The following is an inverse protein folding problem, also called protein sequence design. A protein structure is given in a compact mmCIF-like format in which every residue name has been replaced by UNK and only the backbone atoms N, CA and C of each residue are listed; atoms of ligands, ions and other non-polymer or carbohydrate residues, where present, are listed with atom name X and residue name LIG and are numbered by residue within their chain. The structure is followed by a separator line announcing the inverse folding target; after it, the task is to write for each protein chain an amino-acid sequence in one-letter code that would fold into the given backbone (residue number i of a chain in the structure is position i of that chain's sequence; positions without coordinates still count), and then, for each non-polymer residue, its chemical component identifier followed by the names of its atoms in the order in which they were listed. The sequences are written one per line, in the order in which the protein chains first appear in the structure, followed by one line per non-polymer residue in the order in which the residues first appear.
data_IF_866378920053
#
_entry.id   IF_866378920053
#
_cell.length_a   1.000
_cell.length_b   1.000
_cell.length_c   1.000
_cell.angle_alpha   90.00
_cell.angle_beta   90.00
_cell.angle_gamma   90.00
#
_symmetry.space_group_name_H-M   'P 1'
#
loop_
_entity.id
_entity.type
_entity.pdbx_description
1 polymer ?
#
# COMPACT_ATOMS: atom_id res chain seq x y z
N UNK A 1 24.58 -11.46 -8.49
CA UNK A 1 24.66 -12.45 -7.22
C UNK A 1 23.10 -12.52 -7.74
N UNK A 2 22.86 -14.49 -7.60
CA UNK A 2 21.26 -14.65 -7.84
C UNK A 2 20.50 -14.44 -6.18
N UNK A 3 19.27 -13.16 -6.46
CA UNK A 3 18.75 -13.14 -5.01
C UNK A 3 18.16 -14.01 -5.08
N UNK A 4 18.11 -14.95 -3.72
CA UNK A 4 17.41 -16.18 -3.24
C UNK A 4 16.47 -15.67 -1.86
N UNK A 5 16.04 -16.51 -1.40
CA UNK A 5 15.13 -16.46 -0.21
C UNK A 5 15.48 -16.21 0.96
N UNK A 6 16.62 -17.33 0.81
CA UNK A 6 17.41 -17.67 1.99
C UNK A 6 18.32 -16.31 1.98
N UNK A 7 19.06 -16.00 0.78
CA UNK A 7 19.76 -14.38 0.90
C UNK A 7 19.08 -13.50 1.84
N UNK A 8 17.72 -13.15 1.30
CA UNK A 8 16.82 -11.64 1.84
C UNK A 8 16.66 -11.95 3.08
N UNK A 9 16.41 -13.33 3.64
CA UNK A 9 16.30 -13.63 5.07
C UNK A 9 17.58 -13.61 5.98
N UNK A 10 18.27 -14.27 5.34
CA UNK A 10 19.93 -13.59 6.52
C UNK A 10 20.05 -12.12 6.49
N UNK A 11 19.68 -11.46 5.32
CA UNK A 11 20.08 -9.81 5.40
C UNK A 11 19.04 -9.46 6.47
N UNK A 12 17.66 -9.88 6.00
CA UNK A 12 17.04 -9.52 7.35
C UNK A 12 17.00 -9.32 8.81
N UNK A 13 17.99 -10.98 8.68
CA UNK A 13 18.19 -11.29 10.35
C UNK A 13 19.48 -10.18 10.47
N UNK A 14 20.46 -10.25 9.65
CA UNK A 14 21.99 -9.38 10.01
C UNK A 14 21.43 -8.23 10.24
N UNK A 15 20.47 -7.46 9.43
CA UNK A 15 20.09 -6.18 9.81
C UNK A 15 18.94 -5.71 11.28
N UNK A 16 18.15 -6.59 11.76
CA UNK A 16 17.85 -6.82 12.79
C UNK A 16 18.52 -6.54 13.98
N UNK A 17 19.86 -7.89 13.73
CA UNK A 17 20.80 -7.69 15.17
C UNK A 17 21.78 -6.49 15.11
N UNK A 18 21.87 -5.91 14.23
CA UNK A 18 22.67 -4.23 14.03
C UNK A 18 21.64 -3.47 14.90
N UNK A 19 20.67 -3.37 14.49
CA UNK A 19 19.32 -2.20 14.75
C UNK A 19 19.52 -2.28 16.41
N UNK A 20 19.44 -3.57 17.11
CA UNK A 20 19.15 -3.97 18.44
C UNK A 20 20.09 -3.79 18.71
N UNK A 21 21.54 -3.95 18.51
CA UNK A 21 22.74 -3.11 19.11
C UNK A 21 22.75 -1.99 19.23
N UNK A 22 22.02 -0.88 17.80
CA UNK A 22 22.29 0.33 17.95
C UNK A 22 21.03 0.86 18.94
N UNK A 23 19.87 0.51 19.03
CA UNK A 23 18.89 0.60 20.19
C UNK A 23 18.26 -0.42 21.12
N UNK A 24 18.99 0.75 22.41
CA UNK A 24 18.76 -0.16 23.57
C UNK A 24 17.38 -0.05 23.90
N UNK A 25 16.15 0.52 23.55
CA UNK A 25 15.11 0.77 23.65
C UNK A 25 14.12 -0.04 22.79
N UNK A 26 14.77 -1.07 22.01
CA UNK A 26 13.89 -1.70 21.24
C UNK A 26 12.88 -3.02 22.13
N UNK A 27 11.58 -2.78 22.15
CA UNK A 27 11.46 -4.59 22.75
C UNK A 27 10.57 -5.63 21.43
N UNK A 28 11.23 -5.33 20.07
CA UNK A 28 11.18 -6.34 19.42
C UNK A 28 11.27 -5.40 17.73
N UNK A 29 11.59 -6.62 17.02
CA UNK A 29 12.12 -6.62 15.64
C UNK A 29 11.04 -7.48 14.96
N UNK A 30 10.35 -7.28 14.18
CA UNK A 30 9.62 -8.66 13.56
C UNK A 30 9.69 -8.55 11.66
N UNK A 31 9.85 -9.13 10.77
CA UNK A 31 9.51 -9.72 9.70
C UNK A 31 8.06 -9.41 9.56
N UNK A 32 7.70 -9.01 8.40
CA UNK A 32 6.01 -9.30 7.74
C UNK A 32 6.32 -8.93 5.64
N UNK A 33 5.38 -8.80 5.54
CA UNK A 33 5.44 -8.51 3.91
C UNK A 33 5.68 -9.64 2.76
N UNK A 34 5.85 -9.12 1.77
CA UNK A 34 6.42 -10.03 0.68
C UNK A 34 7.30 -11.30 0.95
N UNK A 35 8.35 -10.89 1.75
CA UNK A 35 9.79 -12.08 2.20
C UNK A 35 9.53 -13.44 2.25
N UNK A 36 8.01 -13.23 3.06
CA UNK A 36 7.18 -14.32 3.97
C UNK A 36 6.39 -15.30 3.18
N UNK A 37 6.31 -14.90 1.59
CA UNK A 37 5.85 -15.29 0.25
C UNK A 37 6.57 -16.38 -0.61
N UNK A 38 6.27 -16.79 -1.35
CA UNK A 38 6.92 -18.34 -1.81
C UNK A 38 7.55 -17.33 -3.37
N UNK A 39 7.39 -15.76 -3.57
CA UNK A 39 7.50 -15.07 -4.77
C UNK A 39 8.13 -13.68 -4.23
N UNK A 40 8.57 -13.49 -3.47
CA UNK A 40 9.45 -12.65 -2.76
C UNK A 40 9.59 -11.17 -3.68
N UNK A 41 9.77 -11.42 -4.40
CA UNK A 41 10.31 -10.68 -5.86
C UNK A 41 9.04 -9.75 -6.78
N UNK A 42 9.16 -9.06 -7.28
CA UNK A 42 8.29 -8.36 -9.06
C UNK A 42 9.55 -7.55 -9.70
N UNK A 43 9.47 -8.06 -10.47
CA UNK A 43 10.70 -7.04 -11.53
C UNK A 43 12.05 -7.12 -11.24
N UNK A 44 12.09 -8.22 -10.51
CA UNK A 44 13.89 -8.98 -9.83
C UNK A 44 13.84 -7.70 -8.41
N UNK A 45 13.18 -6.98 -8.39
CA UNK A 45 13.08 -6.07 -6.93
C UNK A 45 12.29 -6.74 -5.52
N UNK A 46 13.04 -6.43 -4.50
CA UNK A 46 11.80 -6.52 -3.45
C UNK A 46 12.41 -5.68 -2.34
N UNK A 47 11.75 -5.53 -1.18
CA UNK A 47 11.86 -4.96 0.18
C UNK A 47 12.12 -6.08 1.12
N UNK A 48 12.48 -5.75 2.04
CA UNK A 48 12.27 -6.35 3.04
C UNK A 48 11.85 -5.49 4.44
N UNK A 49 10.81 -5.67 4.50
CA UNK A 49 9.67 -5.02 5.82
C UNK A 49 9.97 -5.47 6.81
N UNK A 50 10.40 -4.46 7.73
CA UNK A 50 10.67 -4.92 9.14
C UNK A 50 9.81 -3.82 9.81
N UNK A 51 9.33 -4.44 10.94
CA UNK A 51 8.76 -3.73 12.20
C UNK A 51 9.28 -3.64 13.33
N UNK A 52 9.68 -2.23 13.66
CA UNK A 52 10.49 -2.11 14.84
C UNK A 52 9.59 -1.48 16.09
N UNK A 53 9.91 -2.35 17.07
CA UNK A 53 8.38 -1.66 18.16
C UNK A 53 9.46 -0.94 19.33
N UNK A 54 9.51 0.07 19.77
CA UNK A 54 10.67 1.07 20.41
C UNK A 54 9.41 1.18 21.81
N UNK A 55 10.37 0.92 23.08
CA UNK A 55 10.06 0.97 24.37
C UNK A 55 9.39 2.89 24.81
N UNK A 56 10.04 3.27 23.95
CA UNK A 56 9.41 4.91 23.89
C UNK A 56 8.59 5.21 22.58
N UNK A 57 8.81 6.44 22.33
CA UNK A 57 8.44 6.71 20.91
C UNK A 57 9.49 7.05 19.86
N UNK A 58 9.25 6.43 18.52
CA UNK A 58 10.51 6.79 18.20
C UNK A 58 10.61 8.39 17.20
N UNK A 59 12.18 8.68 16.79
CA UNK A 59 12.03 9.80 15.91
C UNK A 59 11.22 10.07 14.95
N UNK A 60 11.43 9.00 14.25
CA UNK A 60 10.49 9.05 13.01
C UNK A 60 9.53 7.46 12.87
N UNK A 61 8.45 7.59 11.96
CA UNK A 61 7.60 6.85 11.79
C UNK A 61 8.11 5.45 10.83
N UNK A 62 9.17 5.63 9.65
CA UNK A 62 9.65 4.69 8.59
C UNK A 62 11.07 5.34 8.22
N UNK A 63 11.44 4.37 8.11
CA UNK A 63 12.85 4.53 7.05
C UNK A 63 13.12 3.55 5.99
N UNK A 64 13.64 3.72 4.78
CA UNK A 64 14.25 3.19 3.72
C UNK A 64 15.67 3.02 3.98
N UNK A 65 16.35 2.31 3.73
CA UNK A 65 17.72 1.66 3.69
C UNK A 65 18.21 0.81 2.63
N UNK A 66 18.79 1.13 1.99
CA UNK A 66 19.81 1.04 0.57
C UNK A 66 20.58 -0.17 0.98
N UNK A 67 20.41 -2.01 0.21
CA UNK A 67 21.04 -2.65 0.66
C UNK A 67 22.03 -2.94 -0.92
N UNK A 68 20.87 -2.93 -2.17
CA UNK A 68 21.47 -3.06 -3.82
C UNK A 68 20.45 -2.74 -4.23
N UNK A 69 21.05 -2.35 -5.58
CA UNK A 69 19.97 -1.67 -6.69
C UNK A 69 18.67 -2.91 -6.74
N UNK A 70 18.57 -3.73 -6.12
CA UNK A 70 17.90 -5.08 -6.59
C UNK A 70 16.89 -4.80 -4.71
N UNK A 71 17.16 -4.40 -3.55
CA UNK A 71 17.17 -4.92 -2.13
C UNK A 71 17.10 -3.71 -1.33
N UNK A 72 15.71 -2.89 -0.93
CA UNK A 72 16.34 -2.58 0.47
C UNK A 72 15.66 -2.82 1.63
N UNK A 73 15.63 -2.39 2.77
CA UNK A 73 15.21 -2.40 3.72
C UNK A 73 13.86 -1.17 3.83
N UNK A 74 12.68 -1.56 4.15
CA UNK A 74 11.35 -0.88 4.37
C UNK A 74 11.30 -1.40 6.15
N UNK A 75 11.43 -0.05 6.92
CA UNK A 75 11.64 -0.44 8.57
C UNK A 75 10.35 0.19 9.00
N UNK A 76 9.35 -0.04 9.16
CA UNK A 76 8.03 0.57 10.17
C UNK A 76 8.87 0.76 11.62
N UNK A 77 8.46 2.45 12.40
CA UNK A 77 9.06 2.45 13.69
C UNK A 77 7.96 2.57 14.66
N UNK A 78 7.38 2.03 15.15
CA UNK A 78 6.35 2.02 16.50
C UNK A 78 6.53 2.22 17.70
N UNK A 79 5.78 2.81 18.84
CA UNK A 79 5.79 3.04 20.14
C UNK A 79 5.19 1.50 20.64
N UNK A 80 5.60 0.60 21.76
CA UNK A 80 5.34 -0.11 21.66
C UNK A 80 3.70 0.16 22.40
N UNK A 81 3.36 1.67 22.74
CA UNK A 81 2.14 1.20 23.00
C UNK A 81 1.12 1.16 22.37
N UNK A 82 1.44 1.33 20.59
CA UNK A 82 0.59 0.93 19.53
C UNK A 82 -0.12 -0.40 19.87
N UNK A 83 0.41 -1.23 20.81
CA UNK A 83 0.28 -2.72 21.03
C UNK A 83 -0.59 -2.96 22.27
N UNK A 84 -0.45 -2.21 23.29
CA UNK A 84 -0.76 -2.58 25.01
C UNK A 84 -2.40 -3.20 24.51
N UNK A 85 -3.32 -2.23 23.61
CA UNK A 85 -4.68 -3.02 23.60
C UNK A 85 -5.09 -4.22 22.51
N UNK A 86 -5.04 -5.48 22.73
CA UNK A 86 -4.81 -6.08 21.75
C UNK A 86 -6.83 -6.14 20.97
N UNK A 87 -7.29 -5.54 21.70
CA UNK A 87 -8.54 -5.50 21.00
C UNK A 87 -8.68 -4.13 20.03
N UNK A 88 -7.71 -3.37 19.84
CA UNK A 88 -7.85 -2.46 19.05
C UNK A 88 -6.98 -2.82 17.50
N UNK A 89 -5.73 -4.20 17.88
CA UNK A 89 -4.82 -4.45 16.93
C UNK A 89 -6.14 -5.73 16.30
N UNK A 90 -6.66 -5.88 16.75
CA UNK A 90 -8.15 -6.94 15.99
C UNK A 90 -8.57 -6.20 14.80
N UNK A 91 -8.87 -4.81 14.92
CA UNK A 91 -9.90 -4.14 14.57
C UNK A 91 -8.83 -3.35 13.87
N UNK A 92 -7.32 -3.17 13.72
CA UNK A 92 -6.60 -2.43 13.03
C UNK A 92 -6.54 -3.12 11.52
N UNK A 93 -6.88 -2.96 10.19
CA UNK A 93 -6.26 -3.27 8.55
C UNK A 93 -5.05 -3.77 8.84
N UNK A 94 -4.18 -2.58 9.07
CA UNK A 94 -2.77 -2.56 8.53
C UNK A 94 -1.68 -3.13 9.77
N UNK A 95 -1.67 -3.02 10.49
CA UNK A 95 -0.43 -3.45 12.02
C UNK A 95 -1.63 -4.59 12.96
N UNK A 96 -2.56 -4.82 12.76
CA UNK A 96 -3.00 -5.80 13.47
C UNK A 96 -2.89 -7.09 12.18
N UNK A 97 -3.03 -7.01 11.00
CA UNK A 97 -2.81 -7.78 10.02
C UNK A 97 -1.50 -8.45 9.93
N UNK A 98 -0.47 -7.06 9.79
CA UNK A 98 1.38 -7.36 9.81
C UNK A 98 1.83 -8.28 10.74
N UNK A 99 1.01 -7.95 11.99
CA UNK A 99 1.27 -8.90 13.00
C UNK A 99 0.66 -9.85 13.05
N UNK A 100 -0.35 -10.61 12.90
CA UNK A 100 -0.98 -11.91 12.69
C UNK A 100 -0.60 -12.44 11.62
N UNK A 101 -0.65 -12.21 10.74
CA UNK A 101 -0.54 -12.90 9.30
C UNK A 101 1.14 -12.74 9.29
N UNK A 102 1.39 -14.64 9.53
CA UNK A 102 2.89 -14.87 9.37
C UNK A 102 4.26 -14.09 10.18
N UNK A 103 4.12 -13.41 10.01
CA UNK A 103 4.70 -12.19 10.96
C UNK A 103 5.79 -12.93 11.76
N UNK A 104 7.47 -12.42 11.59
CA UNK A 104 8.38 -13.49 11.94
C UNK A 104 9.47 -12.75 12.94
N UNK A 105 9.27 -13.16 14.28
CA UNK A 105 10.21 -12.10 14.91
C UNK A 105 11.94 -12.48 14.55
N UNK A 106 12.66 -11.18 14.83
CA UNK A 106 13.98 -11.58 14.35
C UNK A 106 14.87 -10.81 15.51
N UNK A 107 14.00 -10.23 16.12
CA UNK A 107 14.43 -9.68 17.92
C UNK A 107 13.08 -9.85 18.64
N UNK A 108 13.61 -10.34 20.01
CA UNK A 108 12.25 -9.93 20.86
C UNK A 108 12.78 -10.10 22.27
N UNK A 109 12.65 -9.04 23.12
CA UNK A 109 12.80 -8.81 24.83
C UNK A 109 11.81 -9.54 25.60
N UNK A 110 11.91 -10.58 26.40
CA UNK A 110 11.05 -11.14 27.13
C UNK A 110 10.07 -11.63 26.25
N UNK A 111 9.61 -12.62 25.03
CA UNK A 111 8.87 -12.49 25.07
C UNK A 111 7.59 -12.06 24.20
N UNK A 112 8.09 -11.06 24.38
CA UNK A 112 7.24 -9.51 23.98
C UNK A 112 6.39 -10.03 22.92
N UNK A 113 7.06 -10.61 21.73
CA UNK A 113 6.12 -10.49 20.26
C UNK A 113 5.07 -11.91 20.38
N UNK A 114 5.95 -12.62 20.68
CA UNK A 114 4.51 -14.32 21.18
C UNK A 114 3.99 -13.72 21.91
N UNK A 115 3.86 -13.42 23.37
CA UNK A 115 2.82 -12.70 23.84
C UNK A 115 1.81 -11.84 23.33
N UNK A 116 2.30 -10.38 22.80
CA UNK A 116 1.43 -9.57 21.56
C UNK A 116 0.87 -10.41 20.67
N UNK A 117 1.47 -10.77 19.89
CA UNK A 117 1.37 -11.36 19.13
C UNK A 117 0.06 -12.67 19.32
N UNK A 118 0.04 -13.14 20.09
CA UNK A 118 -0.75 -14.63 20.24
C UNK A 118 -2.21 -13.28 21.12
N UNK A 119 -2.09 -12.27 21.71
CA UNK A 119 -2.95 -11.34 22.57
C UNK A 119 -3.80 -11.37 21.61
N UNK A 120 -3.67 -10.57 20.27
CA UNK A 120 -4.11 -9.95 19.37
C UNK A 120 -4.49 -10.82 18.35
N UNK A 121 -3.73 -11.55 18.14
CA UNK A 121 -4.22 -13.17 17.16
C UNK A 121 -5.68 -13.73 17.65
N UNK A 122 -5.52 -13.91 19.07
CA UNK A 122 -7.00 -14.67 19.53
C UNK A 122 -7.87 -13.36 19.31
N UNK A 123 -9.01 -14.41 18.37
CA UNK A 123 -10.52 -13.52 18.10
C UNK A 123 -10.18 -12.89 16.82
N UNK A 124 -8.80 -12.45 16.06
CA UNK A 124 -8.63 -11.75 15.12
C UNK A 124 -9.63 -12.18 14.14
N UNK A 125 -9.75 -13.53 13.14
CA UNK A 125 -10.47 -13.80 12.69
C UNK A 125 -12.05 -14.37 13.11
N UNK A 126 -12.72 -13.17 13.99
CA UNK A 126 -13.90 -13.50 14.55
C UNK A 126 -14.63 -12.49 13.19
N UNK A 127 -16.13 -12.65 13.08
CA UNK A 127 -16.39 -11.58 12.09
C UNK A 127 -16.79 -10.37 12.45
N UNK A 128 -16.92 -10.04 13.81
CA UNK A 128 -16.91 -9.02 14.50
C UNK A 128 -15.62 -8.25 14.05
N UNK A 129 -14.43 -8.84 14.45
CA UNK A 129 -13.47 -8.04 13.97
C UNK A 129 -13.30 -8.06 12.56
N UNK A 130 -13.25 -9.10 11.63
CA UNK A 130 -13.62 -9.01 10.08
C UNK A 130 -13.99 -7.91 9.78
N UNK A 131 -15.51 -7.33 9.69
CA UNK A 131 -16.29 -6.68 9.39
C UNK A 131 -15.86 -5.20 10.16
N UNK A 132 -15.54 -5.20 11.34
CA UNK A 132 -14.78 -3.74 11.81
C UNK A 132 -13.96 -3.26 11.08
N UNK A 133 -12.94 -3.65 10.35
CA UNK A 133 -11.68 -3.74 9.90
C UNK A 133 -12.18 -3.36 8.13
N UNK A 134 -12.55 -4.23 7.98
CA UNK A 134 -13.61 -3.33 6.56
C UNK A 134 -14.09 -2.45 6.78
N UNK A 135 -15.17 -2.29 7.18
CA UNK A 135 -15.96 -0.76 7.26
C UNK A 135 -15.29 0.26 7.97
N UNK A 136 -13.89 0.38 8.89
CA UNK A 136 -12.64 1.46 8.92
C UNK A 136 -12.27 1.71 7.42
N UNK A 137 -11.92 1.00 6.17
CA UNK A 137 -11.25 1.24 5.14
C UNK A 137 -12.42 1.66 4.03
N UNK A 138 -13.94 0.59 4.11
CA UNK A 138 -14.82 1.68 3.60
C UNK A 138 -15.05 3.11 3.87
N UNK A 139 -15.44 3.01 5.10
CA UNK A 139 -15.59 4.47 5.85
C UNK A 139 -15.15 5.55 5.37
N UNK A 140 -12.84 5.12 5.34
CA UNK A 140 -12.27 6.12 4.77
C UNK A 140 -11.66 6.56 3.11
N UNK A 141 -12.62 5.24 2.81
CA UNK A 141 -13.30 6.01 1.29
C UNK A 141 -14.24 6.45 1.07
N UNK A 142 -15.39 6.35 1.59
CA UNK A 142 -15.84 7.45 1.52
C UNK A 142 -16.18 8.38 2.08
N UNK A 143 -15.47 8.62 3.31
CA UNK A 143 -14.96 10.26 3.77
C UNK A 143 -14.36 11.09 2.28
N UNK A 144 -13.12 10.12 1.58
CA UNK A 144 -12.31 10.82 0.95
C UNK A 144 -13.31 10.88 -0.25
N UNK A 145 -13.92 10.41 -0.88
CA UNK A 145 -15.17 10.68 -2.11
C UNK A 145 -15.98 11.92 -1.62
N UNK A 146 -16.19 11.97 -0.63
CA UNK A 146 -17.14 13.25 0.15
C UNK A 146 -16.19 14.49 -0.18
N UNK A 147 -14.92 14.19 0.27
CA UNK A 147 -14.40 15.55 0.53
C UNK A 147 -13.80 16.24 -0.82
N UNK A 148 -14.08 15.05 -1.84
CA UNK A 148 -13.40 15.21 -3.57
C UNK A 148 -14.79 16.09 -4.21
N UNK A 149 -15.84 15.78 -3.03
CA UNK A 149 -17.17 16.46 -3.49
C UNK A 149 -17.36 17.62 -3.50
N UNK A 150 -17.44 17.44 -2.27
CA UNK A 150 -17.96 18.65 -1.07
C UNK A 150 -16.58 19.99 -0.57
N UNK A 151 -15.67 19.52 -0.26
CA UNK A 151 -14.60 20.27 -0.50
C UNK A 151 -12.86 20.13 -1.14
N UNK A 152 -13.14 19.91 -2.72
CA UNK A 152 -12.01 19.91 -3.34
C UNK A 152 -10.63 20.94 -2.76
N UNK A 153 -9.80 19.69 -2.84
CA UNK A 153 -8.36 20.75 -2.73
C UNK A 153 -7.98 21.56 -3.60
N UNK A 154 -7.61 22.59 -3.50
CA UNK A 154 -7.07 23.52 -4.92
C UNK A 154 -5.81 23.12 -5.58
N UNK A 155 -4.81 22.13 -4.94
CA UNK A 155 -3.88 21.18 -5.85
C UNK A 155 -4.41 20.25 -6.11
N UNK A 156 -4.09 20.12 -7.52
CA UNK A 156 -4.51 18.86 -8.41
C UNK A 156 -4.26 17.63 -8.27
N UNK A 157 -2.55 17.34 -7.70
CA UNK A 157 -2.01 16.72 -7.22
C UNK A 157 -2.70 16.04 -6.05
N UNK A 158 -2.64 16.77 -5.31
CA UNK A 158 -3.44 16.58 -3.47
C UNK A 158 -4.89 15.80 -3.64
N UNK A 159 -5.67 16.40 -4.79
CA UNK A 159 -7.25 15.99 -4.79
C UNK A 159 -6.45 14.38 -5.49
N UNK A 160 -5.88 13.81 -6.76
CA UNK A 160 -5.85 12.71 -7.39
C UNK A 160 -5.52 11.75 -6.00
N UNK A 161 -4.28 12.11 -5.35
CA UNK A 161 -3.82 11.26 -4.35
C UNK A 161 -5.05 10.67 -3.05
N UNK A 162 -5.62 11.31 -3.03
CA UNK A 162 -7.03 11.60 -2.11
C UNK A 162 -7.92 10.59 -3.19
N UNK A 163 -8.06 10.89 -4.65
CA UNK A 163 -9.16 9.92 -5.00
C UNK A 163 -8.38 8.56 -5.23
N UNK A 164 -7.07 8.19 -5.33
CA UNK A 164 -6.20 7.15 -5.16
C UNK A 164 -6.32 6.14 -3.88
N UNK A 165 -6.50 7.25 -2.71
CA UNK A 165 -6.65 6.85 -1.79
C UNK A 165 -7.82 6.28 -1.55
N UNK A 166 -8.76 6.29 -1.65
CA UNK A 166 -10.56 6.20 -1.69
C UNK A 166 -10.32 4.90 -2.53
N UNK A 167 -9.99 4.90 -3.94
CA UNK A 167 -9.40 3.51 -4.37
C UNK A 167 -9.26 2.80 -3.32
N UNK A 168 -8.04 2.47 -3.31
CA UNK A 168 -6.88 1.60 -2.47
C UNK A 168 -8.21 1.31 -0.98
N UNK A 169 -8.75 2.25 -0.92
CA UNK A 169 -9.22 1.80 0.47
C UNK A 169 -10.53 0.97 0.15
N UNK A 170 -11.37 1.61 -0.78
CA UNK A 170 -12.60 0.40 -1.27
C UNK A 170 -11.90 -0.63 -1.70
N UNK A 171 -11.11 -1.20 -2.56
CA UNK A 171 -10.78 -2.63 -2.26
C UNK A 171 -10.09 -3.23 -1.40
N UNK A 172 -9.11 -2.65 -0.56
CA UNK A 172 -9.13 -3.09 0.80
C UNK A 172 -10.04 -3.68 1.38
N UNK A 173 -11.09 -2.90 1.69
CA UNK A 173 -12.56 -2.88 2.62
C UNK A 173 -12.90 -4.54 2.42
N UNK A 174 -12.50 -4.99 0.99
CA UNK A 174 -13.28 -6.22 0.43
C UNK A 174 -12.04 -6.85 1.00
N UNK A 175 -11.16 -7.11 0.55
CA UNK A 175 -10.08 -7.76 0.69
C UNK A 175 -9.63 -8.23 2.09
N UNK A 176 -9.48 -7.21 2.95
CA UNK A 176 -9.75 -7.58 4.74
C UNK A 176 -10.88 -8.66 4.92
N UNK A 177 -11.89 -9.13 4.27
CA UNK A 177 -12.61 -9.69 4.46
C UNK A 177 -12.38 -11.25 4.12
N UNK A 178 -11.41 -11.05 3.52
CA UNK A 178 -10.44 -12.88 2.50
C UNK A 178 -9.14 -12.92 4.03
N UNK A 179 -8.29 -11.94 3.48
CA UNK A 179 -7.03 -11.82 3.86
C UNK A 179 -6.54 -10.56 4.48
N UNK A 180 -4.93 -10.20 4.42
CA UNK A 180 -4.66 -9.19 4.70
C UNK A 180 -4.66 -8.16 3.74
N UNK A 181 -4.99 -6.37 4.16
CA UNK A 181 -4.81 -5.95 3.24
C UNK A 181 -3.74 -6.01 2.01
N UNK A 182 -4.06 -5.44 0.77
CA UNK A 182 -3.56 -5.83 -0.41
C UNK A 182 -2.54 -4.17 -0.67
N UNK A 183 -1.25 -4.54 -0.99
CA UNK A 183 0.14 -3.54 -0.99
C UNK A 183 -0.15 -2.70 -2.25
N UNK A 184 0.52 -1.71 -2.57
CA UNK A 184 0.86 -0.73 -4.05
C UNK A 184 0.68 -1.72 -5.11
N UNK A 185 2.24 -2.81 -5.28
CA UNK A 185 2.67 -3.31 -5.92
C UNK A 185 1.72 -4.37 -6.59
N UNK A 186 1.09 -4.87 -5.77
CA UNK A 186 0.22 -6.18 -6.06
C UNK A 186 -0.82 -5.91 -5.58
N UNK A 187 -1.13 -4.79 -5.27
CA UNK A 187 -2.92 -4.47 -5.19
C UNK A 187 -3.60 -4.64 -6.62
N UNK A 188 -3.46 -4.42 -7.85
CA UNK A 188 -4.09 -4.64 -9.00
C UNK A 188 -3.85 -5.95 -8.90
N UNK A 189 -3.22 -7.05 -9.40
CA UNK A 189 -2.13 -8.00 -9.28
C UNK A 189 -3.40 -9.26 -8.61
N UNK A 190 -3.41 -8.84 -7.37
CA UNK A 190 -4.07 -9.81 -6.05
C UNK A 190 -5.79 -9.59 -6.20
N UNK A 191 -6.35 -8.36 -6.49
CA UNK A 191 -7.54 -7.76 -5.84
C UNK A 191 -8.52 -9.02 -6.58
N UNK A 192 -8.09 -9.19 -8.14
CA UNK A 192 -9.29 -9.89 -8.44
C UNK A 192 -9.48 -11.31 -7.63
N UNK A 193 -9.01 -12.42 -7.33
CA UNK A 193 -8.41 -13.50 -6.09
C UNK A 193 -9.54 -13.07 -5.18
N UNK A 194 -8.84 -11.94 -4.36
CA UNK A 194 -9.81 -11.63 -2.80
C UNK A 194 -11.27 -11.23 -3.16
N UNK A 195 -11.59 -10.40 -4.96
CA UNK A 195 -12.72 -9.84 -4.87
C UNK A 195 -13.79 -11.48 -5.45
N UNK A 196 -13.37 -12.56 -5.78
CA UNK A 196 -13.59 -13.50 -6.01
C UNK A 196 -13.77 -14.26 -4.89
N UNK A 197 -12.93 -14.40 -3.63
CA UNK A 197 -13.05 -15.03 -2.61
C UNK A 197 -14.34 -14.45 -1.74
N UNK A 198 -14.88 -13.26 -2.00
CA UNK A 198 -15.75 -13.11 -1.43
C UNK A 198 -17.17 -12.63 -2.18
N UNK A 199 -17.21 -13.59 -3.47
CA UNK A 199 -17.74 -13.63 -4.25
C UNK A 199 -18.60 -12.48 -4.96
N UNK A 200 -18.27 -11.84 -5.03
CA UNK A 200 -18.47 -10.60 -6.14
C UNK A 200 -17.10 -10.22 -7.10
N UNK A 201 -16.73 -11.15 -7.94
CA UNK A 201 -15.61 -11.00 -9.25
C UNK A 201 -15.97 -10.04 -9.85
N UNK A 202 -16.81 -9.11 -10.09
CA UNK A 202 -17.21 -8.01 -10.72
C UNK A 202 -17.11 -6.48 -10.30
N UNK A 203 -16.15 -6.79 -9.04
CA UNK A 203 -15.67 -6.00 -8.37
C UNK A 203 -13.82 -5.22 -8.98
N UNK A 204 -13.87 -6.73 -9.17
CA UNK A 204 -12.15 -6.06 -9.98
C UNK A 204 -12.18 -5.53 -10.98
N UNK A 205 -13.38 -5.36 -12.12
CA UNK A 205 -13.18 -5.11 -12.98
C UNK A 205 -14.21 -3.64 -12.91
N UNK A 206 -14.92 -3.44 -12.07
CA UNK A 206 -15.22 -2.02 -11.33
C UNK A 206 -14.13 -1.27 -10.88
N UNK A 207 -13.47 -1.75 -10.20
CA UNK A 207 -12.43 -0.84 -9.90
C UNK A 207 -11.45 -0.68 -10.94
N UNK A 208 -10.67 -1.06 -12.27
CA UNK A 208 -9.94 -1.22 -13.18
C UNK A 208 -11.17 0.15 -14.26
N UNK A 209 -11.70 0.08 -13.81
CA UNK A 209 -12.80 0.93 -14.88
C UNK A 209 -12.77 2.68 -14.17
N UNK A 210 -12.44 2.53 -12.91
CA UNK A 210 -12.61 3.88 -12.31
C UNK A 210 -11.14 4.91 -12.61
N UNK A 211 -10.28 3.64 -13.08
CA UNK A 211 -8.95 4.85 -13.42
C UNK A 211 -8.01 4.58 -14.59
N UNK A 212 -8.68 3.86 -15.58
CA UNK A 212 -8.23 2.92 -16.46
C UNK A 212 -9.25 3.66 -17.62
N UNK A 213 -8.80 4.12 -19.04
CA UNK A 213 -9.43 4.32 -20.00
C UNK A 213 -9.43 2.85 -21.09
N UNK A 214 -11.15 3.30 -21.72
CA UNK A 214 -11.23 1.97 -22.90
C UNK A 214 -10.47 1.73 -24.04
N UNK A 215 -10.08 0.75 -24.23
CA UNK A 215 -8.59 0.29 -24.78
C UNK A 215 -7.37 1.02 -24.99
N UNK A 216 -7.17 1.43 -23.27
CA UNK A 216 -5.72 1.23 -23.12
C UNK A 216 -4.43 -0.04 -23.10
N UNK A 217 -3.10 0.16 -23.86
CA UNK A 217 -2.22 -0.65 -24.02
C UNK A 217 -0.72 -0.21 -23.56
N UNK A 218 -0.41 -1.34 -23.70
CA UNK A 218 1.00 -1.84 -22.56
C UNK A 218 1.87 -0.28 -23.34
N UNK A 219 1.97 -0.12 -24.62
CA UNK A 219 2.44 1.17 -25.46
C UNK A 219 1.98 2.08 -24.87
N UNK A 220 1.08 2.57 -24.67
CA UNK A 220 0.78 4.01 -23.86
C UNK A 220 0.91 4.08 -22.85
N UNK A 221 1.07 3.17 -21.71
CA UNK A 221 1.94 3.26 -20.68
C UNK A 221 3.29 3.50 -20.93
N UNK A 222 3.91 2.54 -21.75
CA UNK A 222 5.33 3.04 -22.11
C UNK A 222 6.12 4.16 -22.09
N UNK A 223 4.93 5.10 -23.15
CA UNK A 223 5.51 6.46 -23.36
C UNK A 223 5.69 7.81 -22.07
N UNK A 224 4.83 6.98 -20.98
CA UNK A 224 5.09 8.15 -19.62
C UNK A 224 6.18 6.94 -18.39
N UNK A 225 6.75 6.13 -19.31
CA UNK A 225 7.84 6.01 -18.25
C UNK A 225 9.01 6.83 -18.36
N UNK A 226 9.89 7.10 -18.93
CA UNK A 226 10.72 8.38 -18.95
C UNK A 226 9.96 9.55 -17.98
N UNK A 227 9.18 10.39 -18.02
CA UNK A 227 8.34 11.70 -17.73
C UNK A 227 8.50 10.97 -15.98
N UNK A 228 7.96 10.02 -15.83
CA UNK A 228 7.41 9.33 -14.45
C UNK A 228 8.77 9.25 -13.68
N UNK A 229 10.12 8.32 -14.51
CA UNK A 229 11.40 8.40 -13.60
C UNK A 229 11.86 9.88 -13.35
N UNK A 230 12.04 11.11 -14.43
CA UNK A 230 12.45 12.04 -13.89
C UNK A 230 11.73 12.98 -12.89
N UNK A 231 10.50 12.63 -12.72
CA UNK A 231 9.77 12.99 -11.56
C UNK A 231 9.63 12.39 -10.15
N UNK A 232 10.14 11.22 -9.97
CA UNK A 232 10.64 10.39 -9.43
C UNK A 232 12.09 10.65 -8.36
N UNK A 233 12.72 10.76 -10.14
CA UNK A 233 14.18 11.18 -9.06
C UNK A 233 14.08 12.94 -8.65
N UNK A 234 13.86 13.90 -9.16
CA UNK A 234 13.47 15.03 -9.03
C UNK A 234 12.56 15.21 -7.47
N UNK A 235 11.81 14.34 -7.37
CA UNK A 235 11.10 14.19 -5.75
C UNK A 235 12.35 13.84 -5.10
N UNK A 236 13.08 12.73 -5.32
CA UNK A 236 13.98 11.94 -4.54
C UNK A 236 15.03 13.30 -3.97
N UNK A 237 15.28 14.22 -4.25
CA UNK A 237 16.53 15.22 -4.27
C UNK A 237 16.02 16.18 -2.99
N UNK A 238 14.70 16.27 -3.20
CA UNK A 238 14.13 17.34 -2.11
C UNK A 238 14.69 16.73 -0.74
N UNK A 239 14.70 18.35 0.25
CA UNK A 239 15.63 17.99 1.69
C UNK A 239 15.13 17.26 2.11
N UNK A 240 13.75 16.96 2.62
CA UNK A 240 12.78 16.12 3.45
C UNK A 240 12.09 15.15 2.31
N UNK A 241 12.74 14.38 2.23
CA UNK A 241 11.86 13.18 0.90
C UNK A 241 11.52 12.25 2.02
N UNK A 242 10.21 12.52 1.28
CA UNK A 242 9.11 11.27 2.44
C UNK A 242 9.50 9.54 1.73
N UNK A 243 9.05 8.80 2.46
CA UNK A 243 9.82 7.08 2.62
C UNK A 243 9.80 6.24 1.64
N UNK A 244 8.42 6.82 0.57
CA UNK A 244 7.88 6.37 -0.47
C UNK A 244 8.86 6.86 -1.54
N UNK A 245 9.39 8.24 -1.36
CA UNK A 245 10.03 8.82 -2.88
C UNK A 245 11.51 8.53 -2.06
N UNK A 246 12.28 7.72 -1.13
CA UNK A 246 13.21 8.00 -1.30
C UNK A 246 14.58 7.30 -2.00
N UNK A 247 15.61 7.66 -2.55
CA UNK A 247 16.47 7.06 -3.82
C UNK A 247 16.41 5.58 -3.87
N UNK A 248 16.52 4.69 -3.06
CA UNK A 248 16.40 3.13 -3.29
C UNK A 248 14.96 2.67 -3.82
N UNK A 249 13.69 3.16 -3.69
CA UNK A 249 12.35 3.51 -4.37
C UNK A 249 12.32 3.53 -5.55
N UNK A 250 13.19 3.89 -6.29
CA UNK A 250 13.30 4.05 -7.58
C UNK A 250 13.68 3.05 -8.56
N UNK A 251 14.26 2.17 -8.59
CA UNK A 251 14.43 0.84 -9.48
C UNK A 251 13.58 0.10 -8.94
N UNK A 252 13.11 0.09 -7.50
CA UNK A 252 12.14 -1.19 -6.82
C UNK A 252 10.52 -0.71 -7.74
N UNK A 253 10.63 0.76 -8.21
CA UNK A 253 9.33 0.75 -8.57
C UNK A 253 9.58 0.64 -10.13
N UNK A 254 10.37 1.27 -10.66
CA UNK A 254 10.30 1.09 -12.27
C UNK A 254 10.61 -0.42 -12.62
N UNK A 255 11.32 -1.15 -12.17
CA UNK A 255 11.91 -2.68 -12.55
C UNK A 255 10.40 -3.24 -12.55
N UNK A 256 9.53 -2.73 -11.61
CA UNK A 256 8.22 -3.96 -11.31
C UNK A 256 7.29 -2.98 -12.30
N UNK A 257 7.40 -2.04 -12.61
CA UNK A 257 6.29 -1.19 -13.86
C UNK A 257 6.57 -1.64 -14.73
N UNK A 258 7.63 -2.05 -15.18
CA UNK A 258 8.06 -2.53 -16.62
C UNK A 258 8.20 -4.23 -16.35
N UNK A 259 8.21 -4.72 -15.55
CA UNK A 259 7.35 -6.37 -15.37
C UNK A 259 5.93 -6.39 -15.62
N UNK A 260 5.55 -5.56 -14.91
CA UNK A 260 3.72 -5.40 -15.05
C UNK A 260 3.42 -4.90 -16.18
N UNK A 261 3.86 -4.31 -16.58
CA UNK A 261 3.32 -3.73 -17.86
C UNK A 261 3.33 -4.97 -19.11
N UNK A 262 4.18 -5.44 -18.77
CA UNK A 262 4.53 -6.92 -19.88
C UNK A 262 3.14 -7.96 -19.79
N UNK A 263 3.01 -8.33 -18.39
CA UNK A 263 1.83 -9.00 -18.16
C UNK A 263 0.72 -8.79 -17.46
N UNK A 264 0.36 -7.47 -17.35
CA UNK A 264 -0.98 -6.71 -17.14
C UNK A 264 -0.88 -4.93 -16.62
N UNK A 265 -0.91 -4.60 -18.13
CA UNK A 265 -0.67 -3.32 -18.07
C UNK A 265 -1.14 -2.53 -16.88
N UNK A 266 -3.24 -2.64 -16.73
CA UNK A 266 -3.52 -2.41 -15.48
C UNK A 266 -3.19 -2.19 -14.03
N UNK A 267 -2.66 -3.23 -13.73
CA UNK A 267 -1.36 -3.17 -12.55
C UNK A 267 -0.27 -2.21 -13.01
N UNK A 268 0.62 -2.11 -13.36
CA UNK A 268 1.41 -0.93 -14.02
C UNK A 268 1.24 0.21 -14.30
N UNK A 269 -0.18 0.46 -14.88
CA UNK A 269 -0.74 1.85 -14.58
C UNK A 269 -1.36 2.21 -13.21
N UNK A 270 -1.39 1.41 -12.17
CA UNK A 270 -1.86 1.64 -10.78
C UNK A 270 -0.64 2.46 -10.34
N UNK A 271 0.80 1.55 -10.37
CA UNK A 271 1.55 1.42 -9.56
C UNK A 271 2.44 2.95 -10.10
N UNK A 272 2.46 3.23 -11.36
CA UNK A 272 2.95 4.36 -12.26
C UNK A 272 1.97 5.61 -11.90
N UNK A 273 0.41 5.62 -11.61
CA UNK A 273 -0.36 6.82 -11.31
C UNK A 273 -0.03 7.01 -10.34
N UNK A 274 0.22 5.95 -9.30
CA UNK A 274 0.28 6.40 -7.90
C UNK A 274 1.62 6.86 -7.42
N UNK A 275 2.80 6.34 -7.69
CA UNK A 275 3.77 6.98 -7.35
C UNK A 275 4.21 8.61 -8.12
N UNK A 276 3.73 8.63 -9.10
CA UNK A 276 4.20 9.76 -10.06
C UNK A 276 3.47 10.59 -9.56
N UNK A 277 1.99 10.59 -9.30
CA UNK A 277 1.25 11.65 -8.20
C UNK A 277 1.22 11.98 -6.95
N UNK A 278 2.25 10.90 -6.10
CA UNK A 278 2.93 11.46 -5.37
C UNK A 278 4.22 12.15 -5.28
N UNK A 279 5.04 11.77 -6.62
CA UNK A 279 6.22 12.47 -6.38
C UNK A 279 5.83 14.13 -7.03
N UNK A 280 4.53 14.19 -8.12
CA UNK A 280 4.25 15.77 -8.34
C UNK A 280 3.75 16.55 -7.22
N UNK A 281 3.41 15.94 -6.37
CA UNK A 281 2.63 16.34 -5.14
C UNK A 281 3.74 16.87 -4.39
N UNK A 282 5.06 16.20 -3.90
CA UNK A 282 6.01 17.36 -2.98
C UNK A 282 6.57 17.74 -4.14
N UNK A 283 6.44 18.18 -5.10
CA UNK A 283 7.89 18.89 -5.82
C UNK A 283 6.86 20.52 -5.96
N UNK A 284 7.32 21.34 -6.30
CA UNK A 284 7.00 22.82 -6.78
C UNK A 284 6.29 22.97 -7.89
N UNK A 285 5.10 23.92 -7.87
CA UNK A 285 4.18 23.38 -8.93
C UNK A 285 4.15 24.51 -10.00
N UNK A 286 5.69 24.99 -9.81
CA UNK A 286 6.06 25.04 -11.58
C UNK A 286 7.39 24.60 -11.88
N UNK A 287 7.76 23.69 -11.45
CA UNK A 287 8.87 22.55 -11.62
C UNK A 287 8.27 21.74 -13.08
N UNK A 288 8.56 21.61 -14.16
CA UNK A 288 8.77 21.13 -15.33
C UNK A 288 8.02 19.14 -15.48
N UNK A 289 8.30 18.99 -14.05
CA UNK A 289 7.63 17.59 -14.23
C UNK A 289 5.80 17.31 -13.78
N UNK A 290 5.57 18.93 -13.38
CA UNK A 290 4.04 18.81 -13.42
C UNK A 290 3.25 18.67 -14.78
N UNK A 291 4.09 18.85 -15.73
CA UNK A 291 3.22 18.88 -17.31
C UNK A 291 2.75 17.66 -17.69
N UNK A 292 3.92 16.83 -17.87
CA UNK A 292 3.75 15.41 -18.60
C UNK A 292 2.56 14.68 -17.56
N UNK A 293 2.72 14.61 -15.99
CA UNK A 293 2.21 14.06 -15.16
C UNK A 293 0.48 14.84 -15.66
N UNK A 294 0.30 15.72 -15.77
CA UNK A 294 -1.03 16.39 -15.69
C UNK A 294 -1.67 16.40 -17.38
N UNK A 295 -0.36 15.88 -18.14
CA UNK A 295 -1.02 15.66 -19.45
C UNK A 295 -1.93 14.10 -19.57
N UNK A 296 -1.07 13.38 -18.74
CA UNK A 296 -1.21 11.87 -18.73
C UNK A 296 -2.20 11.55 -17.72
N UNK A 297 -2.79 12.64 -16.86
CA UNK A 297 -4.01 12.08 -16.09
C UNK A 297 -4.82 12.89 -16.70
N UNK A 298 -4.72 14.01 -18.15
CA UNK A 298 -5.69 14.26 -19.09
C UNK A 298 -6.21 13.23 -20.09
N UNK A 299 -5.36 12.39 -20.58
CA UNK A 299 -5.66 11.12 -21.32
C UNK A 299 -6.34 9.87 -20.71
N UNK A 300 -6.19 9.91 -19.25
CA UNK A 300 -6.95 8.93 -18.19
C UNK A 300 -7.90 9.26 -18.17
N UNK A 301 -8.38 10.94 -18.37
CA UNK A 301 -9.54 11.32 -17.85
C UNK A 301 -9.98 11.45 -16.46
N UNK A 302 -9.09 11.75 -15.55
CA UNK A 302 -8.60 12.08 -14.28
C UNK A 302 -8.72 13.16 -13.81
N UNK A 303 -9.29 14.19 -14.90
CA UNK A 303 -9.06 15.61 -15.01
C UNK A 303 -9.76 16.09 -15.16
N UNK A 304 -10.27 17.80 -14.83
CA UNK A 304 -11.38 18.70 -15.64
C UNK A 304 -12.42 17.90 -15.58
N UNK A 305 -13.73 17.89 -16.67
CA UNK A 305 -15.08 17.63 -16.71
C UNK A 305 -14.64 15.45 -16.55
N UNK A 306 -14.04 14.75 -17.24
CA UNK A 306 -14.37 13.81 -17.18
C UNK A 306 -13.83 13.14 -15.82
N UNK A 307 -13.16 14.07 -15.06
CA UNK A 307 -12.95 13.37 -13.62
C UNK A 307 -14.39 13.77 -13.05
N UNK A 308 -15.27 14.29 -13.18
CA UNK A 308 -16.63 14.37 -12.48
C UNK A 308 -17.09 12.90 -12.72
N UNK A 309 -17.37 12.39 -14.24
CA UNK A 309 -17.51 11.37 -14.21
C UNK A 309 -17.06 9.98 -13.32
N UNK A 310 -15.62 10.00 -13.28
CA UNK A 310 -14.87 9.06 -12.45
C UNK A 310 -15.54 9.31 -10.95
N UNK A 311 -16.08 10.46 -10.44
CA UNK A 311 -16.64 10.48 -9.33
C UNK A 311 -17.52 10.06 -8.80
N UNK A 312 -18.66 10.29 -10.14
CA UNK A 312 -19.53 9.43 -9.87
C UNK A 312 -20.01 8.16 -10.06
N UNK A 313 -19.20 7.51 -10.81
CA UNK A 313 -18.64 6.39 -11.09
C UNK A 313 -18.04 5.32 -9.58
N UNK A 314 -17.06 6.37 -9.17
CA UNK A 314 -16.81 5.71 -7.79
C UNK A 314 -17.97 5.77 -6.62
N UNK A 315 -18.98 6.71 -6.53
CA UNK A 315 -20.03 6.94 -6.12
C UNK A 315 -21.03 5.17 -5.77
N UNK A 316 -21.11 5.26 -7.22
CA UNK A 316 -21.54 3.84 -7.46
C UNK A 316 -20.74 2.46 -6.80
N UNK A 317 -19.64 2.44 -7.09
CA UNK A 317 -18.68 1.35 -6.65
C UNK A 317 -18.68 1.33 -4.98
N UNK A 318 -18.80 2.56 -4.45
CA UNK A 318 -18.71 2.99 -3.13
C UNK A 318 -20.13 2.00 -2.45
N UNK A 319 -21.48 2.27 -2.93
CA UNK A 319 -22.45 1.92 -2.78
C UNK A 319 -22.55 0.26 -2.49
N UNK A 320 -21.74 -0.41 -3.72
CA UNK A 320 -21.49 -1.71 -4.21
C UNK A 320 -21.00 -2.34 -2.79
N UNK A 321 -19.78 -2.06 -2.51
CA UNK A 321 -18.73 -2.37 -1.42
C UNK A 321 -19.61 -2.45 -0.19
N UNK A 322 -20.31 -1.59 0.04
CA UNK A 322 -21.04 -1.10 1.35
C UNK A 322 -22.33 -2.54 1.40
N UNK A 323 -22.92 -2.71 -0.09
CA UNK A 323 -23.97 -3.59 0.14
C UNK A 323 -23.18 -5.03 0.42
N UNK A 324 -21.86 -4.98 -0.56
CA UNK A 324 -21.12 -6.62 -0.19
C UNK A 324 -20.83 -6.34 1.47
N UNK A 325 -20.39 -5.26 1.72
CA UNK A 325 -20.04 -5.36 3.55
C UNK A 325 -21.47 -5.89 4.47
N UNK A 326 -22.70 -5.73 4.13
CA UNK A 326 -23.71 -5.33 4.58
C UNK A 326 -24.28 -6.98 4.66
N UNK A 327 -24.20 -7.44 3.40
CA UNK A 327 -24.42 -9.16 3.00
C UNK A 327 -23.57 -9.63 3.77
N UNK A 328 -22.05 -9.55 3.83
CA UNK A 328 -21.38 -10.62 4.52
C UNK A 328 -21.60 -10.27 6.25
N UNK A 329 -21.69 -9.16 6.57
CA UNK A 329 -22.35 -8.78 8.00
C UNK A 329 -23.62 -9.69 8.21
N UNK A 330 -24.25 -9.75 7.83
CA UNK A 330 -25.47 -10.55 7.67
C UNK A 330 -25.81 -12.06 7.61
N UNK A 331 -24.57 -12.48 6.60
CA UNK A 331 -24.25 -14.23 6.69
C UNK A 331 -23.56 -14.88 8.01
N UNK A 332 -22.82 -13.91 8.57
CA UNK A 332 -22.05 -14.12 9.77
C UNK A 332 -23.18 -14.03 11.15
N UNK A 333 -24.27 -12.93 11.24
CA UNK A 333 -24.60 -12.57 12.00
C UNK A 333 -24.51 -11.66 13.13
N UNK A 334 -23.36 -10.83 12.14
CA UNK A 334 -22.61 -9.46 12.67
C UNK A 334 -23.43 -8.05 12.69
#
# INVERSE_FOLDING_TARGET
MRITQEALHAIARDSAEKYARRYRGLACIYLTGSLLSDAPLLGGTTDIDLVCVHTSTPAFPREVVHISDEVHLDIAHYSQTVFHQPRHLRVDPWVGSHLVNNAAALYDMQHWFEFTQASAGAQFNQPENVITRARKLAESARQGWMRLHLQPDPSTSARLLLYLSALENAANSIAVIHAAPLTERRFILQFPEYAQAVGRPGMAAGLLDLFTPDGYSAPDLAQWFEPWKESLQAASQIKEVPPRLAPPRLLYYERAAAALNEENTPAALWLVLRTWTRAVHVLHPDDSQQTPWADACHELGLLDKPFEERLAMLDSYLDGVEETLDEWAKKYGV
#
